data_IF_488790596359
#
_entry.id   IF_488790596359
#
_cell.length_a   1.000
_cell.length_b   1.000
_cell.length_c   1.000
_cell.angle_alpha   90.00
_cell.angle_beta   90.00
_cell.angle_gamma   90.00
#
_symmetry.space_group_name_H-M   'P 1'
#
loop_
_entity.id
_entity.type
_entity.pdbx_description
1 polymer ?
#
# COMPACT_ATOMS: atom_id res chain seq x y z
N UNK A 1 -19.59 -12.76 -3.00
CA UNK A 1 -17.89 -12.86 -3.04
C UNK A 1 -17.27 -11.77 -2.71
N UNK A 2 -16.00 -11.99 -1.96
CA UNK A 2 -15.24 -10.55 -1.96
C UNK A 2 -13.84 -10.97 -2.50
N UNK A 3 -13.24 -9.78 -2.89
CA UNK A 3 -12.21 -9.99 -4.08
C UNK A 3 -11.18 -9.40 -3.13
N UNK A 4 -10.99 -7.98 -3.12
CA UNK A 4 -9.97 -7.49 -2.40
C UNK A 4 -10.03 -6.96 -0.92
N UNK A 5 -9.73 -8.28 -0.26
CA UNK A 5 -9.67 -8.84 1.14
C UNK A 5 -8.21 -8.36 1.74
N UNK A 6 -8.16 -8.22 2.82
CA UNK A 6 -6.99 -7.73 3.53
C UNK A 6 -6.03 -8.87 3.14
N UNK A 7 -6.25 -10.14 3.20
CA UNK A 7 -5.64 -10.82 2.80
C UNK A 7 -4.98 -10.71 1.76
N UNK A 8 -5.71 -10.45 0.15
CA UNK A 8 -5.46 -10.01 -0.91
C UNK A 8 -4.52 -8.73 -1.56
N UNK A 9 -4.77 -7.70 -0.15
CA UNK A 9 -4.25 -6.30 0.27
C UNK A 9 -2.40 -6.95 0.26
N UNK A 10 -2.37 -7.58 1.74
CA UNK A 10 -1.29 -8.37 2.15
C UNK A 10 -0.36 -9.03 1.13
N UNK A 11 -0.92 -9.51 0.45
CA UNK A 11 -0.65 -9.93 -0.65
C UNK A 11 0.51 -9.21 -1.66
N UNK A 12 -0.36 -8.25 -2.27
CA UNK A 12 0.39 -7.12 -2.89
C UNK A 12 1.61 -6.38 -2.12
N UNK A 13 1.36 -6.49 -1.09
CA UNK A 13 2.76 -6.01 -0.58
C UNK A 13 4.36 -6.81 -0.58
N UNK A 14 3.78 -8.12 -1.32
CA UNK A 14 4.71 -8.74 -1.65
C UNK A 14 5.36 -9.67 -2.91
N UNK A 15 5.29 -8.63 -4.02
CA UNK A 15 5.58 -9.15 -4.97
C UNK A 15 6.37 -8.42 -5.45
N UNK A 16 7.25 -7.53 -4.88
CA UNK A 16 8.45 -7.03 -5.40
C UNK A 16 9.73 -6.87 -4.83
N UNK A 17 9.77 -7.76 -3.77
CA UNK A 17 11.09 -7.89 -2.58
C UNK A 17 12.10 -8.29 -3.64
N UNK A 18 12.11 -9.02 -4.21
CA UNK A 18 13.21 -9.46 -5.95
C UNK A 18 13.70 -7.89 -6.64
N UNK A 19 13.05 -7.18 -6.30
CA UNK A 19 13.18 -6.04 -7.85
C UNK A 19 14.79 -5.30 -7.96
N UNK A 20 14.96 -5.21 -6.28
CA UNK A 20 16.09 -4.60 -6.12
C UNK A 20 17.71 -5.17 -5.18
N UNK A 21 17.10 -6.53 -5.70
CA UNK A 21 17.97 -7.52 -4.79
C UNK A 21 19.17 -7.90 -6.17
N UNK A 22 20.28 -7.78 -5.89
CA UNK A 22 21.53 -8.06 -6.67
C UNK A 22 22.27 -9.40 -6.09
N UNK A 23 22.40 -10.38 -7.05
CA UNK A 23 23.85 -11.54 -6.72
C UNK A 23 24.70 -10.72 -6.19
N UNK A 24 25.31 -11.42 -4.88
CA UNK A 24 26.46 -11.26 -4.21
C UNK A 24 26.87 -12.63 -3.85
N UNK A 25 28.03 -13.89 -4.14
CA UNK A 25 28.65 -14.89 -3.53
C UNK A 25 29.05 -14.51 -2.22
N UNK A 26 29.32 -13.25 -1.75
CA UNK A 26 29.56 -13.35 -0.64
C UNK A 26 28.54 -12.94 0.33
N UNK A 27 27.42 -13.02 -0.13
CA UNK A 27 26.12 -13.15 1.03
C UNK A 27 25.76 -14.50 1.24
N UNK A 28 26.19 -15.43 0.20
CA UNK A 28 26.19 -17.45 1.19
C UNK A 28 26.54 -17.10 2.12
N UNK A 29 27.55 -16.54 3.01
CA UNK A 29 27.94 -16.67 4.02
C UNK A 29 27.64 -15.77 4.91
N UNK A 30 27.14 -15.38 6.53
CA UNK A 30 27.68 -14.48 7.30
C UNK A 30 28.72 -14.25 7.35
N UNK A 31 29.11 -12.83 7.64
CA UNK A 31 30.37 -12.41 7.61
C UNK A 31 30.41 -10.51 8.22
N UNK A 32 30.67 -10.46 9.46
CA UNK A 32 30.54 -9.35 10.37
C UNK A 32 31.18 -8.40 9.36
N UNK A 33 32.95 -8.80 8.55
CA UNK A 33 33.75 -7.60 8.00
C UNK A 33 32.88 -7.49 6.92
N UNK A 34 32.15 -8.48 5.85
CA UNK A 34 31.92 -7.77 4.56
C UNK A 34 30.39 -6.97 4.53
N UNK A 35 29.89 -7.16 6.16
CA UNK A 35 28.20 -6.56 5.78
C UNK A 35 28.99 -5.08 6.68
N UNK A 36 30.23 -4.90 7.10
CA UNK A 36 30.43 -3.67 7.45
C UNK A 36 30.94 -2.91 6.49
N UNK A 37 31.45 -3.38 5.49
CA UNK A 37 31.63 -2.85 4.30
C UNK A 37 30.96 -2.46 3.33
N UNK A 38 29.65 -3.36 3.32
CA UNK A 38 29.03 -3.13 2.40
C UNK A 38 28.37 -1.93 2.81
N UNK A 39 27.93 -2.19 4.57
CA UNK A 39 26.97 -0.61 4.50
C UNK A 39 28.14 0.69 4.61
N UNK A 40 29.36 0.82 4.82
CA UNK A 40 29.66 1.78 4.80
C UNK A 40 29.94 2.10 3.08
N UNK A 41 29.87 1.44 2.27
CA UNK A 41 30.02 1.54 0.41
C UNK A 41 28.65 2.08 0.27
N UNK A 42 27.42 1.23 1.06
CA UNK A 42 26.26 2.53 0.53
C UNK A 42 25.39 3.47 1.32
N UNK A 43 26.24 3.70 2.85
CA UNK A 43 26.10 4.84 2.58
C UNK A 43 26.97 5.88 2.24
N UNK A 44 27.90 5.56 1.77
CA UNK A 44 28.44 6.97 0.77
C UNK A 44 27.92 6.95 -0.39
N UNK A 45 27.47 5.91 -0.83
CA UNK A 45 26.37 6.00 -2.36
C UNK A 45 25.04 6.65 -1.84
N UNK A 46 24.91 6.66 -0.61
CA UNK A 46 23.29 7.33 -0.10
C UNK A 46 23.78 8.65 -0.31
N UNK A 47 24.89 9.44 0.77
CA UNK A 47 25.32 10.24 0.77
C UNK A 47 25.47 11.33 0.01
N UNK A 48 25.97 10.40 -1.50
CA UNK A 48 26.52 11.40 -2.78
C UNK A 48 25.33 11.58 -3.29
N UNK A 49 24.21 10.88 -3.23
CA UNK A 49 23.14 11.09 -4.00
C UNK A 49 21.89 11.88 -3.32
N UNK A 50 22.21 11.70 -2.49
CA UNK A 50 20.85 13.08 -1.34
C UNK A 50 21.94 14.60 -1.17
N UNK A 51 23.33 14.41 -1.34
CA UNK A 51 23.95 15.85 -1.70
C UNK A 51 23.69 16.35 -3.46
N UNK A 52 23.49 15.21 -4.33
CA UNK A 52 23.34 15.70 -5.51
C UNK A 52 21.84 16.32 -5.71
N UNK A 53 20.94 15.58 -5.04
CA UNK A 53 19.35 16.19 -4.93
C UNK A 53 19.24 17.26 -4.56
N UNK A 54 20.30 17.90 -3.36
CA UNK A 54 20.00 18.77 -2.31
C UNK A 54 20.59 19.93 -3.80
N UNK A 55 21.79 19.67 -4.09
CA UNK A 55 22.07 20.95 -5.00
C UNK A 55 21.19 21.20 -6.34
N UNK A 56 20.42 19.96 -6.58
CA UNK A 56 19.39 20.24 -7.57
C UNK A 56 18.17 20.98 -7.15
N UNK A 57 17.90 20.45 -5.64
CA UNK A 57 16.75 21.64 -5.23
C UNK A 57 17.04 22.96 -4.83
N UNK A 58 18.00 23.34 -4.07
CA UNK A 58 18.79 24.65 -4.26
C UNK A 58 18.50 25.26 -5.45
N UNK A 59 19.22 24.61 -6.91
CA UNK A 59 19.77 25.33 -7.76
C UNK A 59 18.45 25.37 -8.96
N UNK A 60 17.64 24.48 -8.77
CA UNK A 60 16.26 24.62 -9.99
C UNK A 60 14.99 25.13 -9.24
N UNK A 61 15.01 24.71 -7.66
CA UNK A 61 13.89 25.12 -7.02
C UNK A 61 13.72 25.94 -5.95
N UNK A 62 14.62 26.67 -5.43
CA UNK A 62 15.64 27.82 -5.01
C UNK A 62 15.39 27.27 -3.26
N UNK A 63 15.05 25.87 -2.78
CA UNK A 63 15.83 25.40 -1.77
C UNK A 63 16.77 26.09 -1.29
N UNK A 64 15.86 26.32 0.34
CA UNK A 64 16.91 27.49 1.04
C UNK A 64 17.85 27.11 2.50
N UNK A 65 17.45 25.47 2.81
CA UNK A 65 18.44 24.46 4.06
C UNK A 65 19.54 24.36 3.24
N UNK A 66 20.63 23.83 4.20
CA UNK A 66 21.42 23.90 3.83
C UNK A 66 21.46 21.97 4.00
N UNK A 67 22.42 21.44 3.25
CA UNK A 67 22.65 19.84 3.15
C UNK A 67 23.22 19.43 4.40
N UNK A 68 22.70 18.66 5.39
CA UNK A 68 22.73 18.13 6.56
C UNK A 68 23.22 16.65 6.72
N UNK A 69 24.74 16.10 6.62
CA UNK A 69 25.18 14.97 6.13
C UNK A 69 24.87 13.92 7.56
N UNK A 70 24.64 14.29 8.87
CA UNK A 70 24.46 13.66 10.04
C UNK A 70 22.90 13.21 10.40
N UNK A 71 22.22 14.23 9.92
CA UNK A 71 20.65 13.63 9.57
C UNK A 71 20.30 12.57 8.10
N UNK A 72 21.30 12.63 7.14
CA UNK A 72 21.11 11.34 5.92
C UNK A 72 21.64 10.42 6.79
N UNK A 73 22.66 10.51 7.70
CA UNK A 73 22.73 9.13 8.14
C UNK A 73 22.11 8.45 8.87
N UNK A 74 21.67 9.23 10.06
CA UNK A 74 20.55 8.50 10.68
C UNK A 74 19.48 8.12 9.56
N UNK A 75 18.49 9.00 8.63
CA UNK A 75 18.30 8.66 7.85
C UNK A 75 18.24 6.96 7.09
N UNK A 76 19.50 6.67 6.69
CA UNK A 76 20.11 5.85 5.64
C UNK A 76 19.80 4.54 7.19
N UNK A 77 19.69 4.76 8.23
CA UNK A 77 20.32 3.80 9.18
C UNK A 77 18.50 3.39 9.74
N UNK A 78 17.97 4.26 9.67
CA UNK A 78 16.23 4.08 9.74
C UNK A 78 16.00 3.58 8.72
N UNK A 79 16.01 3.52 7.33
CA UNK A 79 15.63 2.79 6.36
C UNK A 79 15.82 1.48 6.48
N UNK A 80 17.37 1.07 6.67
CA UNK A 80 17.90 -0.36 7.26
C UNK A 80 17.35 -0.63 7.81
N UNK A 81 17.13 -0.45 8.94
CA UNK A 81 15.94 -1.20 9.66
C UNK A 81 14.81 -0.90 9.88
N UNK A 82 14.13 -0.36 8.73
CA UNK A 82 12.78 -0.47 8.43
C UNK A 82 12.80 -1.48 7.37
N UNK A 83 13.64 -1.60 6.66
CA UNK A 83 13.60 -2.80 5.46
C UNK A 83 14.09 -4.15 6.26
N UNK A 84 14.69 -4.28 7.12
CA UNK A 84 14.85 -5.17 7.88
C UNK A 84 13.51 -5.87 8.69
N UNK A 85 13.29 -4.90 9.36
CA UNK A 85 11.67 -4.94 9.99
C UNK A 85 10.20 -5.56 8.75
N UNK A 86 10.76 -4.78 7.62
CA UNK A 86 9.68 -5.27 6.14
C UNK A 86 9.91 -6.70 5.98
N UNK A 87 11.40 -6.96 5.64
CA UNK A 87 11.28 -8.62 4.92
C UNK A 87 11.42 -9.66 6.34
N UNK A 88 11.80 -9.62 7.34
CA UNK A 88 11.16 -10.06 8.52
C UNK A 88 9.65 -10.31 8.35
N UNK A 89 9.13 -9.57 8.54
CA UNK A 89 7.38 -9.62 8.27
C UNK A 89 6.75 -10.63 6.98
N UNK A 90 7.64 -10.05 5.87
CA UNK A 90 6.88 -10.24 4.41
C UNK A 90 7.78 -11.60 3.97
N UNK A 91 8.77 -11.84 4.31
CA UNK A 91 8.78 -13.07 3.45
C UNK A 91 8.66 -14.75 4.74
N UNK A 92 8.70 -15.33 3.73
CA UNK A 92 8.18 -16.88 4.44
C UNK A 92 9.50 -17.28 5.37
N UNK A 93 9.02 -18.16 6.32
CA UNK A 93 10.08 -18.49 7.11
C UNK A 93 11.31 -19.50 6.66
N UNK A 94 10.81 -20.02 5.44
CA UNK A 94 11.81 -20.89 4.62
C UNK A 94 12.38 -19.93 3.56
N UNK A 95 12.33 -19.12 3.32
CA UNK A 95 13.27 -18.10 2.86
C UNK A 95 14.39 -17.39 3.54
N UNK A 96 13.30 -16.68 4.61
CA UNK A 96 14.52 -16.29 5.87
C UNK A 96 15.41 -17.34 5.86
N UNK A 97 15.55 -18.47 6.38
CA UNK A 97 16.54 -19.51 6.83
C UNK A 97 17.87 -19.92 5.59
N UNK A 98 17.05 -19.30 4.46
CA UNK A 98 18.21 -19.40 3.50
C UNK A 98 19.34 -18.08 3.67
N UNK A 99 18.70 -16.79 4.28
CA UNK A 99 19.56 -15.57 4.06
C UNK A 99 20.22 -15.95 5.20
N UNK A 100 21.94 -16.04 4.71
CA UNK A 100 22.84 -16.23 5.75
C UNK A 100 23.07 -14.90 6.81
N UNK A 101 22.75 -13.17 6.16
CA UNK A 101 22.40 -12.36 6.74
C UNK A 101 21.59 -11.47 6.19
N UNK A 102 20.30 -11.21 7.28
CA UNK A 102 19.74 -10.83 6.83
C UNK A 102 19.82 -9.02 6.76
N UNK A 103 21.24 -8.49 7.47
CA UNK A 103 21.35 -6.82 7.10
C UNK A 103 22.01 -7.02 5.63
N UNK A 104 22.90 -7.61 5.15
CA UNK A 104 23.12 -7.72 3.85
C UNK A 104 21.75 -8.17 2.40
N UNK A 105 21.37 -8.47 2.60
CA UNK A 105 19.82 -8.49 2.21
C UNK A 105 19.14 -7.59 2.37
N UNK A 106 19.59 -6.47 3.43
CA UNK A 106 18.48 -5.36 3.62
C UNK A 106 19.17 -4.19 2.97
N UNK A 107 20.43 -4.84 2.32
CA UNK A 107 21.15 -3.37 1.42
C UNK A 107 21.12 -3.85 0.32
N UNK A 108 20.11 -4.61 -0.36
CA UNK A 108 20.03 -5.13 -1.66
C UNK A 108 20.53 -6.52 -1.80
N UNK A 109 21.94 -7.01 -1.46
CA UNK A 109 22.47 -8.28 -1.50
C UNK A 109 22.18 -9.65 -1.48
N UNK A 110 22.24 -10.66 -1.79
CA UNK A 110 21.49 -11.89 -1.88
C UNK A 110 22.33 -13.02 -2.71
N UNK A 111 22.66 -14.21 -2.02
CA UNK A 111 23.23 -15.30 -2.50
C UNK A 111 22.21 -15.48 -3.89
N UNK A 112 22.70 -16.23 -5.45
CA UNK A 112 21.82 -16.84 -6.10
C UNK A 112 20.88 -17.26 -6.23
N UNK A 113 20.86 -18.66 -4.82
CA UNK A 113 19.33 -19.43 -4.35
C UNK A 113 18.76 -18.49 -3.63
N UNK A 114 18.73 -17.69 -2.88
CA UNK A 114 17.95 -16.52 -1.80
C UNK A 114 17.38 -15.57 -2.89
N UNK A 115 18.19 -15.31 -4.16
CA UNK A 115 17.23 -14.38 -5.30
C UNK A 115 16.55 -15.25 -6.15
N UNK A 116 16.43 -16.34 -6.33
CA UNK A 116 15.59 -17.18 -6.92
C UNK A 116 14.43 -17.46 -6.52
N UNK A 117 15.07 -18.11 -5.10
CA UNK A 117 13.92 -18.69 -4.55
C UNK A 117 12.57 -17.01 -3.55
N UNK A 118 13.11 -15.96 -3.11
CA UNK A 118 12.61 -14.85 -3.13
C UNK A 118 11.94 -14.26 -4.81
N UNK A 119 12.49 -14.13 -5.38
CA UNK A 119 11.83 -13.92 -7.34
C UNK A 119 10.52 -14.59 -7.62
N UNK A 120 10.85 -16.37 -7.50
CA UNK A 120 9.87 -17.09 -7.43
C UNK A 120 8.36 -16.78 -6.30
N UNK A 121 8.61 -16.52 -4.97
CA UNK A 121 7.80 -16.21 -4.11
C UNK A 121 6.79 -15.09 -4.42
N UNK A 122 7.43 -14.62 -5.02
CA UNK A 122 7.10 -12.78 -5.71
C UNK A 122 6.64 -12.71 -6.66
N UNK A 123 6.84 -13.76 -7.87
CA UNK A 123 6.30 -14.11 -8.70
C UNK A 123 5.22 -14.91 -8.62
N UNK A 124 4.50 -15.92 -8.06
CA UNK A 124 3.67 -16.56 -7.18
C UNK A 124 2.47 -15.38 -6.52
N UNK A 125 3.16 -14.57 -5.92
CA UNK A 125 2.21 -13.81 -5.46
C UNK A 125 1.31 -13.09 -6.37
N UNK A 126 2.24 -12.66 -7.36
CA UNK A 126 1.88 -11.73 -8.26
C UNK A 126 1.20 -12.26 -9.05
N UNK A 127 1.17 -13.65 -9.60
CA UNK A 127 -0.05 -14.42 -10.12
C UNK A 127 -1.50 -14.63 -9.45
N UNK A 128 -1.31 -14.45 -8.29
CA UNK A 128 -2.35 -14.73 -7.41
C UNK A 128 -3.35 -13.47 -7.58
N UNK A 129 -2.66 -12.40 -6.98
CA UNK A 129 -3.36 -10.73 -6.80
C UNK A 129 -3.95 -10.89 -8.93
N UNK A 130 -3.21 -10.80 -9.71
CA UNK A 130 -3.08 -10.74 -11.21
C UNK A 130 -4.52 -11.63 -11.54
N UNK A 131 -4.76 -13.07 -11.13
CA UNK A 131 -6.02 -13.79 -10.67
C UNK A 131 -7.29 -13.13 -10.28
N UNK A 132 -6.97 -13.03 -9.06
CA UNK A 132 -7.90 -11.73 -8.59
C UNK A 132 -8.86 -10.54 -9.01
N UNK A 133 -7.80 -9.63 -9.40
CA UNK A 133 -7.99 -8.56 -9.86
C UNK A 133 -8.74 -9.00 -11.82
N UNK A 134 -8.14 -9.66 -12.49
CA UNK A 134 -9.26 -10.47 -13.20
C UNK A 134 -10.28 -11.00 -13.15
N UNK A 135 -10.59 -11.67 -12.11
CA UNK A 135 -11.97 -12.05 -11.89
C UNK A 135 -13.06 -11.89 -11.46
N UNK A 136 -12.00 -10.44 -10.98
CA UNK A 136 -13.20 -8.85 -9.84
C UNK A 136 -13.49 -7.86 -11.20
N UNK A 137 -12.26 -7.97 -12.28
CA UNK A 137 -12.79 -7.15 -13.55
C UNK A 137 -13.79 -7.76 -14.78
N UNK A 138 -14.22 -9.32 -14.99
CA UNK A 138 -15.05 -10.18 -14.94
C UNK A 138 -16.26 -10.01 -14.58
N UNK A 139 -16.34 -10.01 -13.36
CA UNK A 139 -17.45 -9.94 -12.66
C UNK A 139 -17.84 -8.29 -12.49
N UNK A 140 -17.60 -7.53 -12.68
CA UNK A 140 -17.62 -5.73 -12.90
C UNK A 140 -18.41 -5.88 -14.34
N UNK A 141 -17.63 -6.64 -15.07
CA UNK A 141 -18.16 -6.26 -16.56
C UNK A 141 -19.43 -6.57 -16.57
N UNK A 142 -20.26 -7.17 -15.82
CA UNK A 142 -21.35 -8.12 -15.92
C UNK A 142 -22.42 -7.07 -15.15
N UNK A 143 -21.73 -7.13 -13.76
CA UNK A 143 -22.66 -6.43 -12.38
C UNK A 143 -22.80 -4.94 -12.64
N UNK A 144 -21.77 -4.21 -13.77
CA UNK A 144 -22.52 -2.78 -14.08
C UNK A 144 -23.80 -2.49 -14.85
N UNK A 145 -23.82 -4.18 -15.24
CA UNK A 145 -25.23 -3.13 -16.41
C UNK A 145 -26.53 -3.34 -15.10
N UNK A 146 -25.94 -3.92 -14.05
CA UNK A 146 -27.35 -3.57 -13.32
C UNK A 146 -27.26 -2.79 -11.97
N UNK A 147 -25.84 -2.17 -12.19
CA UNK A 147 -25.55 -1.40 -11.23
C UNK A 147 -25.96 -0.11 -11.70
N UNK A 148 -26.42 1.50 -11.01
CA UNK A 148 -26.43 2.37 -11.17
C UNK A 148 -25.32 3.04 -11.71
N UNK A 149 -25.59 3.81 -13.44
CA UNK A 149 -24.52 4.51 -13.95
C UNK A 149 -23.71 5.45 -12.24
N UNK A 150 -24.34 6.23 -11.70
CA UNK A 150 -24.39 7.10 -10.66
C UNK A 150 -22.74 6.36 -10.06
N UNK A 151 -23.24 5.23 -9.37
CA UNK A 151 -22.23 4.59 -9.02
C UNK A 151 -20.88 3.50 -9.19
N UNK A 152 -21.20 3.18 -10.71
CA UNK A 152 -20.29 2.86 -11.62
C UNK A 152 -19.17 3.86 -12.04
N UNK A 153 -19.83 5.43 -12.26
CA UNK A 153 -18.96 6.28 -13.40
C UNK A 153 -17.99 6.84 -11.50
N UNK A 154 -18.90 7.20 -10.26
CA UNK A 154 -18.83 7.85 -8.92
C UNK A 154 -18.22 7.45 -8.13
N UNK A 155 -18.43 6.06 -7.31
CA UNK A 155 -17.79 5.44 -6.38
C UNK A 155 -16.59 4.59 -6.79
N UNK A 156 -15.65 5.46 -7.07
CA UNK A 156 -13.82 5.63 -6.87
C UNK A 156 -13.14 5.83 -5.73
N UNK A 157 -12.84 6.38 -5.20
CA UNK A 157 -12.14 7.05 -3.88
C UNK A 157 -10.92 6.50 -3.59
N UNK A 158 -10.03 5.41 -4.30
CA UNK A 158 -8.83 5.29 -4.09
C UNK A 158 -7.85 6.19 -3.27
N UNK A 159 -6.94 6.47 -2.59
CA UNK A 159 -5.94 7.77 -1.98
C UNK A 159 -7.13 9.03 -1.28
N UNK A 160 -8.33 8.61 -1.57
CA UNK A 160 -8.64 9.58 -0.74
C UNK A 160 -8.21 9.08 0.79
N UNK A 161 -8.84 10.14 1.81
CA UNK A 161 -9.08 10.10 3.12
C UNK A 161 -9.91 10.34 3.65
N UNK A 162 -10.68 9.53 4.72
CA UNK A 162 -12.30 10.53 5.08
C UNK A 162 -11.78 10.78 6.44
N UNK A 163 -12.19 12.29 6.40
CA UNK A 163 -12.02 13.40 7.63
C UNK A 163 -12.92 13.36 8.28
N UNK A 164 -14.08 12.67 7.90
CA UNK A 164 -15.06 13.22 8.95
C UNK A 164 -16.38 12.44 8.88
N UNK A 165 -16.89 11.44 9.39
CA UNK A 165 -18.11 10.56 9.35
C UNK A 165 -19.51 11.19 10.54
N UNK A 166 -20.80 11.52 9.78
CA UNK A 166 -21.64 11.77 10.10
C UNK A 166 -22.80 11.05 10.20
N UNK A 167 -23.51 10.62 11.16
CA UNK A 167 -24.40 9.52 11.53
C UNK A 167 -25.76 10.22 11.72
N UNK A 168 -26.56 10.15 10.98
CA UNK A 168 -27.97 11.02 11.55
C UNK A 168 -29.05 9.58 11.00
N UNK A 169 -29.53 9.21 12.08
CA UNK A 169 -30.32 8.12 12.14
C UNK A 169 -30.03 6.92 11.51
N UNK A 170 -30.77 6.65 10.19
CA UNK A 170 -30.62 5.81 9.08
C UNK A 170 -29.69 6.48 7.99
N UNK A 171 -29.09 7.48 7.96
CA UNK A 171 -27.84 8.29 6.90
C UNK A 171 -26.48 8.39 7.55
N UNK A 172 -25.18 8.06 7.13
CA UNK A 172 -23.99 8.24 7.18
C UNK A 172 -23.33 8.49 5.76
N UNK A 173 -23.00 9.82 6.26
CA UNK A 173 -22.43 10.67 4.93
C UNK A 173 -20.76 10.52 5.81
N UNK A 174 -19.84 10.68 4.24
CA UNK A 174 -18.40 10.16 4.01
C UNK A 174 -18.27 11.91 3.69
N UNK A 175 -17.13 12.72 4.55
CA UNK A 175 -16.03 13.58 4.03
C UNK A 175 -15.26 12.94 3.92
N UNK A 176 -14.71 13.69 2.23
CA UNK A 176 -13.20 12.58 2.04
C UNK A 176 -12.46 14.42 1.84
N UNK A 177 -10.89 13.91 2.23
CA UNK A 177 -9.97 14.94 1.34
C UNK A 177 -9.36 14.11 0.64
N UNK A 178 -9.54 14.72 -1.15
CA UNK A 178 -9.40 13.92 -2.35
C UNK A 178 -8.36 14.56 -2.64
N UNK A 179 -7.41 15.59 -2.01
CA UNK A 179 -6.18 15.60 -2.67
C UNK A 179 -4.80 14.90 -2.84
N UNK A 180 -5.03 13.72 -2.53
CA UNK A 180 -4.05 12.55 -2.83
C UNK A 180 -5.06 11.73 -3.50
N UNK A 181 -6.21 11.76 -4.41
CA UNK A 181 -7.15 10.92 -4.69
C UNK A 181 -7.53 11.18 -6.28
N UNK A 182 -8.07 10.78 -7.25
CA UNK A 182 -8.42 11.24 -8.80
C UNK A 182 -9.65 11.52 -9.32
N UNK A 183 -9.93 12.03 -8.17
CA UNK A 183 -12.17 12.49 -8.19
C UNK A 183 -12.03 13.76 -7.26
N UNK A 184 -13.17 14.53 -7.64
CA UNK A 184 -13.28 15.90 -6.97
C UNK A 184 -14.66 15.61 -6.34
N UNK A 185 -15.07 14.32 -6.32
CA UNK A 185 -16.08 13.90 -4.82
C UNK A 185 -15.61 13.97 -3.90
N UNK A 186 -15.72 14.25 -2.85
CA UNK A 186 -15.20 14.79 -1.34
C UNK A 186 -16.62 14.70 -0.68
N UNK A 187 -17.51 14.07 -0.69
CA UNK A 187 -18.85 14.16 -0.16
C UNK A 187 -19.53 12.46 -0.91
N UNK A 188 -19.66 11.65 0.12
CA UNK A 188 -20.86 10.78 0.06
C UNK A 188 -21.78 10.55 1.17
N UNK A 189 -22.90 10.63 0.88
CA UNK A 189 -23.92 9.71 2.33
C UNK A 189 -24.81 8.38 1.37
N UNK A 190 -24.87 8.01 2.22
CA UNK A 190 -25.88 6.32 2.20
C UNK A 190 -27.21 6.90 3.19
N UNK A 191 -28.40 6.65 2.54
CA UNK A 191 -29.31 6.83 3.07
C UNK A 191 -30.44 5.45 3.30
N UNK A 192 -31.18 5.42 4.27
CA UNK A 192 -31.91 3.89 4.48
C UNK A 192 -30.84 2.89 4.92
N UNK A 193 -29.87 3.21 5.43
CA UNK A 193 -28.62 2.43 5.51
C UNK A 193 -28.06 1.52 6.47
N UNK A 194 -27.44 0.42 6.79
CA UNK A 194 -27.19 -0.50 7.57
C UNK A 194 -25.65 -1.13 7.50
N UNK A 195 -24.88 -0.57 8.56
CA UNK A 195 -23.94 -1.05 8.65
C UNK A 195 -23.77 -2.18 8.81
N UNK A 196 -22.80 -3.14 7.84
CA UNK A 196 -23.20 -4.75 8.02
C UNK A 196 -21.27 -5.04 8.81
N UNK A 197 -21.08 -4.48 8.35
CA UNK A 197 -18.89 -4.51 9.02
C UNK A 197 -18.33 -3.12 9.16
N UNK A 198 -17.79 -2.89 10.39
CA UNK A 198 -16.56 -2.00 10.47
C UNK A 198 -15.48 -2.68 11.59
N UNK A 199 -14.39 -2.33 11.12
CA UNK A 199 -13.29 -2.76 11.88
C UNK A 199 -12.89 -1.70 12.90
N UNK A 200 -12.41 -0.63 12.26
CA UNK A 200 -12.30 0.67 12.98
C UNK A 200 -13.14 1.79 12.78
N UNK A 201 -12.57 2.44 13.65
CA UNK A 201 -12.95 4.46 13.33
C UNK A 201 -12.29 4.39 11.28
N UNK A 202 -13.31 5.23 11.11
CA UNK A 202 -13.10 5.51 9.89
C UNK A 202 -12.06 6.68 9.45
N UNK A 203 -12.72 7.46 10.12
CA UNK A 203 -12.22 8.74 10.73
C UNK A 203 -10.22 8.83 10.31
N UNK A 204 -9.77 9.94 9.35
CA UNK A 204 -8.15 9.70 9.19
C UNK A 204 -7.87 8.22 8.47
N UNK A 205 -9.13 7.32 7.98
CA UNK A 205 -8.10 6.53 6.98
C UNK A 205 -8.36 6.70 5.64
N UNK A 206 -7.25 6.30 4.93
CA UNK A 206 -7.03 6.01 3.30
C UNK A 206 -8.05 4.87 2.78
N UNK A 207 -8.78 5.07 1.72
CA UNK A 207 -9.78 4.59 0.46
C UNK A 207 -8.70 3.54 0.14
N UNK A 208 -8.41 2.54 0.32
CA UNK A 208 -7.33 1.38 -0.49
C UNK A 208 -8.44 0.90 -1.78
N UNK A 209 -9.69 0.22 -1.33
CA UNK A 209 -9.78 -0.35 -2.30
C UNK A 209 -11.77 -0.68 -2.34
N UNK A 210 -12.47 -0.56 -3.37
CA UNK A 210 -13.90 -1.02 -3.08
C UNK A 210 -14.57 -2.07 -4.04
N UNK A 211 -15.98 -2.39 -3.57
CA UNK A 211 -16.26 -3.09 -4.29
C UNK A 211 -17.67 -2.86 -4.74
N UNK A 212 -18.94 -3.08 -5.27
CA UNK A 212 -20.29 -3.08 -5.04
C UNK A 212 -20.66 -4.19 -5.61
N UNK A 213 -22.03 -4.54 -4.82
CA UNK A 213 -22.90 -5.37 -5.20
C UNK A 213 -24.29 -4.91 -5.07
N UNK A 214 -24.99 -5.32 -6.08
CA UNK A 214 -26.13 -5.47 -5.91
C UNK A 214 -27.12 -6.23 -5.22
N UNK A 215 -27.83 -6.08 -4.46
CA UNK A 215 -28.49 -7.27 -3.65
C UNK A 215 -30.01 -6.61 -3.19
N UNK A 216 -30.72 -7.89 -3.74
CA UNK A 216 -32.14 -7.43 -4.05
C UNK A 216 -32.40 -5.81 -4.58
N UNK A 217 -33.52 -4.80 -3.84
CA UNK A 217 -33.27 -3.61 -4.04
C UNK A 217 -32.43 -2.85 -3.22
N UNK A 218 -31.23 -3.47 -3.17
CA UNK A 218 -29.91 -1.95 -2.36
C UNK A 218 -28.84 -2.73 -2.57
N UNK A 219 -27.73 -2.24 -2.45
CA UNK A 219 -26.38 -2.06 -3.02
C UNK A 219 -25.74 -2.43 -1.42
N UNK A 220 -24.69 -2.90 -1.56
CA UNK A 220 -23.62 -3.40 -0.72
C UNK A 220 -22.24 -2.59 -0.72
N UNK A 221 -21.81 -1.91 -0.22
CA UNK A 221 -20.22 -1.26 -0.54
C UNK A 221 -19.25 -1.95 0.07
N UNK A 222 -18.39 -2.57 -0.26
CA UNK A 222 -17.30 -3.37 0.82
C UNK A 222 -16.49 -2.41 0.23
N UNK A 223 -15.55 -1.64 1.48
CA UNK A 223 -14.63 -1.01 1.59
C UNK A 223 -13.41 -1.31 2.21
N UNK A 224 -11.84 -1.58 1.81
CA UNK A 224 -10.94 -1.98 2.33
C UNK A 224 -9.79 -0.11 2.49
N UNK A 225 -9.94 -0.04 3.61
CA UNK A 225 -9.65 1.46 4.43
C UNK A 225 -8.24 0.55 4.78
N UNK A 226 -7.22 2.15 5.14
CA UNK A 226 -5.98 1.70 6.04
C UNK A 226 -5.38 2.82 6.87
N UNK A 227 -5.27 2.45 8.23
CA UNK A 227 -5.36 3.83 9.06
C UNK A 227 -3.99 4.37 9.23
N UNK A 228 -3.70 5.96 10.10
CA UNK A 228 -2.57 6.08 10.23
C UNK A 228 -1.12 5.00 11.26
N UNK A 229 -1.73 3.54 11.83
CA UNK A 229 -0.75 3.02 11.88
C UNK A 229 -0.64 1.76 11.45
N UNK A 230 -1.30 2.07 9.92
CA UNK A 230 -1.11 0.66 8.70
C UNK A 230 -1.72 -0.04 8.91
N UNK A 231 -2.86 -0.17 9.88
CA UNK A 231 -3.72 -1.53 9.99
C UNK A 231 -4.76 -1.01 8.99
N UNK A 232 -5.13 -2.58 8.28
CA UNK A 232 -6.50 -2.14 7.31
C UNK A 232 -8.10 -2.64 8.02
N UNK A 233 -8.54 -1.75 7.37
CA UNK A 233 -9.99 -1.59 7.96
C UNK A 233 -11.06 -2.45 6.72
N UNK A 234 -11.94 -2.96 7.16
CA UNK A 234 -12.88 -3.75 6.40
C UNK A 234 -13.90 -2.93 7.06
N UNK A 235 -14.82 -2.18 5.94
CA UNK A 235 -16.00 -1.00 6.04
C UNK A 235 -17.34 -1.75 4.88
N UNK A 236 -18.04 -2.25 5.72
CA UNK A 236 -19.27 -2.78 4.73
C UNK A 236 -20.48 -1.93 4.82
N UNK A 237 -21.34 -1.50 3.70
CA UNK A 237 -22.25 -0.81 4.48
C UNK A 237 -23.15 -1.33 3.58
N UNK A 238 -24.57 -1.67 3.46
CA UNK A 238 -25.69 -1.93 2.59
C UNK A 238 -26.75 -0.50 2.52
N UNK A 239 -27.05 0.17 1.65
CA UNK A 239 -28.16 1.05 1.35
C UNK A 239 -28.71 0.82 0.18
N UNK A 240 -29.86 1.85 0.18
CA UNK A 240 -30.78 1.73 -0.74
C UNK A 240 -30.87 3.18 -1.66
N UNK A 241 -30.93 4.29 -0.88
CA UNK A 241 -30.25 5.43 -1.80
C UNK A 241 -28.42 5.85 -1.50
N UNK A 242 -28.38 7.04 -2.05
CA UNK A 242 -26.61 7.18 -1.96
C UNK A 242 -26.81 8.78 -3.14
N UNK A 243 -25.98 9.79 -2.26
CA UNK A 243 -26.18 10.74 -3.12
C UNK A 243 -24.11 11.62 -2.78
N UNK A 244 -23.54 11.43 -4.29
CA UNK A 244 -22.38 11.77 -4.85
C UNK A 244 -22.37 13.45 -4.30
N UNK A 245 -21.74 14.15 -3.92
CA UNK A 245 -21.44 15.84 -3.76
C UNK A 245 -19.85 15.99 -3.72
N UNK A 246 -19.56 16.67 -5.19
CA UNK A 246 -18.69 17.75 -5.74
C UNK A 246 -18.27 19.00 -4.59
N UNK A 247 -16.98 19.07 -4.24
CA UNK A 247 -16.12 20.06 -4.10
C UNK A 247 -16.51 21.13 -4.93
N UNK A 248 -16.76 22.78 -4.00
CA UNK A 248 -16.72 23.72 -5.31
C UNK A 248 -15.10 24.00 -4.85
#
# INVERSE_FOLDING_TARGET
MKYFTKDWYELCQKTSFHLLLEEDPQAQHFSEEYFQQLYNAELHRWLDTQEEIHHCLVTEYGHKETFDRDKEKEQFHDVLLYNLAHFKRGLPETILNQIADLRVFALNKASRDVLDAVTKFCEENDRIIDKVSGDFRKYYQEASKSISKEIVENFAFHDCIVIKVVQNGNSLTLHLDTSGGFTDINEITFENMNILKQDDVLEEAWWLYEEVYKVEDKYEFHVLLQNKNMELIDFIISADRFTFLRGH
#
